data_IF_581300601633
#
_entry.id   IF_581300601633
#
_cell.length_a   1.000
_cell.length_b   1.000
_cell.length_c   1.000
_cell.angle_alpha   90.00
_cell.angle_beta   90.00
_cell.angle_gamma   90.00
#
_symmetry.space_group_name_H-M   'P 1'
#
loop_
_entity.id
_entity.type
_entity.pdbx_description
1 polymer ?
#
# COMPACT_ATOMS: atom_id res chain seq x y z
N UNK A 1 -21.61 19.00 -4.11
CA UNK A 1 -19.81 19.68 -4.13
C UNK A 1 -19.22 18.27 -4.03
N UNK A 2 -18.04 18.18 -4.98
CA UNK A 2 -17.13 16.96 -5.09
C UNK A 2 -15.96 17.33 -4.28
N UNK A 3 -15.98 16.60 -3.27
CA UNK A 3 -14.89 16.45 -2.25
C UNK A 3 -13.84 16.10 -2.51
N UNK A 4 -13.02 17.27 -2.55
CA UNK A 4 -11.25 16.89 -2.74
C UNK A 4 -10.71 15.95 -2.09
N UNK A 5 -9.99 15.17 -2.65
CA UNK A 5 -9.18 14.50 -1.53
C UNK A 5 -8.36 15.00 -1.16
N UNK A 6 -8.03 14.73 -0.02
CA UNK A 6 -6.86 14.91 0.67
C UNK A 6 -5.63 14.71 1.28
N UNK A 7 -4.48 15.04 0.92
CA UNK A 7 -3.03 14.50 1.03
C UNK A 7 -2.50 15.11 2.07
N UNK A 8 -1.89 14.57 3.30
CA UNK A 8 -1.02 15.04 4.13
C UNK A 8 0.51 14.88 3.63
N UNK A 9 1.24 15.60 3.42
CA UNK A 9 2.59 16.03 2.96
C UNK A 9 3.48 16.22 4.48
N UNK A 10 4.50 15.21 4.77
CA UNK A 10 5.12 15.19 6.00
C UNK A 10 6.61 15.11 5.58
N UNK A 11 7.69 16.27 5.17
CA UNK A 11 8.84 16.17 4.87
C UNK A 11 9.43 17.58 5.55
N UNK A 12 10.42 17.48 6.48
CA UNK A 12 11.39 18.36 6.38
C UNK A 12 12.12 19.44 5.72
N UNK A 13 12.20 19.67 4.74
CA UNK A 13 12.73 20.53 3.19
C UNK A 13 11.19 21.15 3.12
N UNK A 14 11.10 22.54 3.69
CA UNK A 14 9.90 23.15 3.39
C UNK A 14 10.07 23.19 1.85
N UNK A 15 11.45 23.61 0.94
CA UNK A 15 10.87 23.72 -0.88
C UNK A 15 10.46 22.29 -1.53
N UNK A 16 10.96 20.99 -0.72
CA UNK A 16 10.60 19.64 -1.25
C UNK A 16 8.84 19.93 -0.97
N UNK A 17 8.53 20.00 0.30
CA UNK A 17 7.09 19.99 0.19
C UNK A 17 6.29 20.93 0.04
N UNK A 18 6.27 22.28 -0.56
CA UNK A 18 5.54 23.20 -1.38
C UNK A 18 6.00 22.65 -2.47
N UNK A 19 6.88 22.65 -3.23
CA UNK A 19 6.86 21.75 -4.63
C UNK A 19 5.78 20.32 -4.82
N UNK A 20 6.14 19.67 -4.06
CA UNK A 20 5.48 18.55 -4.38
C UNK A 20 3.46 19.00 -4.26
N UNK A 21 3.52 19.96 -2.98
CA UNK A 21 2.31 20.51 -2.63
C UNK A 21 1.69 21.01 -4.05
N UNK A 22 2.25 22.29 -4.83
CA UNK A 22 2.37 22.74 -6.01
C UNK A 22 1.36 21.47 -6.90
N UNK A 23 2.42 20.78 -7.35
CA UNK A 23 1.87 20.01 -8.49
C UNK A 23 0.90 18.88 -7.81
N UNK A 24 0.81 18.10 -6.62
CA UNK A 24 -0.79 17.92 -6.07
C UNK A 24 -1.63 19.04 -6.44
N UNK A 25 -1.72 19.98 -5.82
CA UNK A 25 -2.75 20.80 -5.82
C UNK A 25 -3.55 21.08 -7.46
N UNK A 26 -2.74 21.30 -8.75
CA UNK A 26 -2.59 21.03 -9.80
C UNK A 26 -3.49 20.26 -10.32
N UNK A 27 -3.68 19.13 -9.85
CA UNK A 27 -3.54 18.03 -10.01
C UNK A 27 -5.94 18.04 -9.17
N UNK A 28 -6.19 18.48 -8.80
CA UNK A 28 -7.17 19.04 -7.94
C UNK A 28 -6.80 18.50 -6.64
N UNK A 29 -6.33 18.03 -5.81
CA UNK A 29 -6.06 17.86 -4.49
C UNK A 29 -6.51 18.59 -3.11
N UNK A 30 -6.49 18.59 -2.24
CA UNK A 30 -6.22 19.40 -1.48
C UNK A 30 -4.88 18.76 -0.35
N UNK A 31 -4.46 19.70 -0.24
CA UNK A 31 -2.79 19.39 0.57
C UNK A 31 -2.50 20.13 1.67
N UNK A 32 -2.29 19.47 3.11
CA UNK A 32 -1.88 19.83 4.23
C UNK A 32 -0.45 19.56 4.46
N UNK A 33 0.37 20.13 4.38
CA UNK A 33 2.20 20.48 5.19
C UNK A 33 2.33 20.11 6.49
N UNK A 34 3.27 19.14 6.91
CA UNK A 34 4.08 19.03 8.11
C UNK A 34 5.45 18.74 8.08
N UNK A 35 6.28 19.76 9.21
CA UNK A 35 7.78 19.36 8.58
C UNK A 35 8.48 18.66 9.93
N UNK A 36 7.18 18.09 10.57
CA UNK A 36 8.33 16.62 11.65
C UNK A 36 6.99 15.54 11.99
N UNK A 37 7.55 14.36 12.83
CA UNK A 37 6.30 13.30 12.78
C UNK A 37 5.79 13.80 13.92
N UNK A 38 5.45 14.64 15.05
CA UNK A 38 4.95 14.89 16.04
C UNK A 38 3.59 15.38 15.21
N UNK A 39 4.18 17.19 14.46
CA UNK A 39 2.88 17.64 13.64
C UNK A 39 2.33 16.66 12.77
N UNK A 40 2.66 15.66 12.57
CA UNK A 40 2.45 14.81 11.19
C UNK A 40 1.02 13.72 12.03
N UNK A 41 1.67 13.32 12.96
CA UNK A 41 0.36 12.18 13.92
C UNK A 41 -0.82 13.28 14.74
N UNK A 42 -0.27 14.44 14.55
CA UNK A 42 -1.50 15.53 15.11
C UNK A 42 -2.30 15.48 13.70
N UNK A 43 -1.49 16.02 12.51
CA UNK A 43 -2.72 16.47 11.60
C UNK A 43 -3.34 15.49 11.17
N UNK A 44 -2.29 14.42 11.41
CA UNK A 44 -3.45 13.02 10.73
C UNK A 44 -4.60 12.80 11.13
N UNK A 45 -5.06 13.50 12.43
CA UNK A 45 -5.78 12.79 12.88
C UNK A 45 -7.12 14.45 12.76
N UNK A 46 -6.74 15.74 12.78
CA UNK A 46 -7.66 16.95 12.36
C UNK A 46 -7.49 16.86 10.56
N UNK A 47 -6.73 16.66 10.07
CA UNK A 47 -6.82 16.98 8.50
C UNK A 47 -8.15 15.71 7.75
N UNK A 48 -7.63 14.52 8.86
CA UNK A 48 -7.79 13.23 7.88
C UNK A 48 -7.47 13.03 6.62
N UNK A 49 -6.26 12.57 6.29
CA UNK A 49 -5.82 12.20 5.11
C UNK A 49 -6.46 11.40 4.32
N UNK A 50 -6.34 11.35 3.00
CA UNK A 50 -6.78 9.82 2.18
C UNK A 50 -5.81 9.34 1.75
N UNK A 51 -4.24 9.88 1.75
CA UNK A 51 -3.03 9.77 1.41
C UNK A 51 -2.02 10.47 2.24
N UNK A 52 -1.03 9.83 2.80
CA UNK A 52 -0.12 10.43 3.40
C UNK A 52 1.44 10.27 2.51
N UNK A 53 2.22 11.05 1.75
CA UNK A 53 3.76 11.49 1.36
C UNK A 53 4.75 11.69 2.37
N UNK A 54 5.16 10.88 2.65
CA UNK A 54 5.97 11.20 4.36
C UNK A 54 7.72 10.26 4.13
N UNK A 55 8.33 11.73 4.45
CA UNK A 55 9.83 11.54 4.40
C UNK A 55 10.47 10.61 5.62
N UNK A 56 11.12 9.86 4.85
CA UNK A 56 11.81 9.13 6.60
C UNK A 56 12.70 9.74 7.24
N UNK A 57 13.55 10.88 6.45
CA UNK A 57 14.46 11.57 7.25
C UNK A 57 13.75 12.81 8.24
N UNK A 58 13.08 12.65 9.14
CA UNK A 58 12.57 13.70 9.86
C UNK A 58 13.10 14.05 11.08
N UNK A 59 12.96 15.33 11.87
CA UNK A 59 13.40 15.36 13.07
C UNK A 59 12.77 15.18 14.29
N UNK A 60 13.04 14.51 15.10
CA UNK A 60 12.38 13.98 16.55
C UNK A 60 12.19 12.06 15.75
N UNK A 61 10.59 12.42 15.75
CA UNK A 61 9.62 11.39 15.53
C UNK A 61 10.31 11.28 14.10
N UNK A 62 10.87 10.02 13.86
CA UNK A 62 11.23 9.38 12.29
C UNK A 62 10.04 9.13 11.33
N UNK A 63 10.14 8.91 10.18
CA UNK A 63 9.03 8.90 9.27
C UNK A 63 9.11 7.11 9.40
N UNK A 64 9.32 6.26 9.64
CA UNK A 64 9.14 4.81 10.09
C UNK A 64 8.76 4.60 11.18
N UNK A 65 8.53 5.62 12.74
CA UNK A 65 8.19 5.48 13.37
C UNK A 65 6.01 6.30 13.41
N UNK A 66 6.45 7.52 12.34
CA UNK A 66 4.82 8.25 12.31
C UNK A 66 4.39 7.01 11.32
N UNK A 67 4.57 6.12 10.61
CA UNK A 67 4.29 4.95 9.68
C UNK A 67 3.61 4.22 10.52
N UNK A 68 4.27 3.43 11.64
CA UNK A 68 3.91 2.67 12.57
C UNK A 68 2.39 2.94 13.04
N UNK A 69 2.85 4.13 14.12
CA UNK A 69 1.63 4.83 15.17
C UNK A 69 0.40 5.07 13.77
N UNK A 70 0.28 5.48 12.44
CA UNK A 70 -0.84 5.88 11.58
C UNK A 70 -1.42 3.95 11.54
N UNK A 71 -0.72 3.15 11.34
CA UNK A 71 -1.09 1.73 11.01
C UNK A 71 -1.84 1.19 12.34
N UNK A 72 -1.61 1.64 13.96
CA UNK A 72 -2.36 1.18 14.55
C UNK A 72 -3.47 1.93 14.65
N UNK A 73 -4.14 2.73 13.53
CA UNK A 73 -5.17 3.57 14.18
C UNK A 73 -6.13 3.56 12.39
N UNK A 74 -5.06 3.24 11.89
CA UNK A 74 -5.78 3.59 10.15
C UNK A 74 -5.10 2.81 9.40
N UNK A 75 -5.91 2.54 8.18
CA UNK A 75 -5.31 1.83 6.91
C UNK A 75 -5.13 3.03 5.95
N UNK A 76 -5.50 3.89 6.32
CA UNK A 76 -4.62 5.35 5.24
C UNK A 76 -3.62 4.84 4.54
N UNK A 77 -3.37 5.13 3.35
CA UNK A 77 -2.05 4.70 2.09
C UNK A 77 -1.36 5.60 2.47
N UNK A 78 -0.27 4.89 2.97
CA UNK A 78 1.23 6.11 2.77
C UNK A 78 2.16 5.45 1.89
N UNK A 79 2.70 6.49 1.05
CA UNK A 79 4.32 6.71 0.18
C UNK A 79 5.38 7.07 0.73
N UNK A 80 6.41 6.49 1.15
CA UNK A 80 7.73 7.04 1.71
C UNK A 80 8.34 7.75 0.74
N UNK A 81 8.94 8.77 1.38
CA UNK A 81 9.79 9.53 0.58
C UNK A 81 11.30 9.35 1.04
N UNK A 82 12.14 8.70 0.29
CA UNK A 82 13.54 8.87 1.01
C UNK A 82 14.88 9.40 -0.06
N UNK A 83 16.13 10.04 0.63
CA UNK A 83 17.31 9.95 0.34
C UNK A 83 18.01 8.78 -0.20
N UNK A 84 17.65 8.14 0.59
CA UNK A 84 18.49 6.48 0.95
C UNK A 84 17.73 5.60 -0.42
N UNK A 85 18.58 5.22 -1.35
CA UNK A 85 18.42 4.74 -2.19
C UNK A 85 18.78 2.95 -1.71
N UNK A 86 18.94 2.89 -0.27
CA UNK A 86 19.47 1.20 -0.33
C UNK A 86 18.39 0.39 -0.09
N UNK A 87 18.62 -0.75 -0.42
CA UNK A 87 17.68 -1.72 -0.67
C UNK A 87 17.31 -2.34 0.79
N UNK A 88 17.82 -1.65 2.07
CA UNK A 88 17.49 -1.94 3.35
C UNK A 88 16.35 -1.09 3.57
N UNK A 89 16.57 0.03 3.52
CA UNK A 89 15.89 1.11 4.21
C UNK A 89 13.90 1.31 3.28
N UNK A 90 13.89 0.72 2.17
CA UNK A 90 12.99 0.07 1.24
C UNK A 90 11.94 -0.99 1.99
N UNK A 91 13.06 -2.14 1.74
CA UNK A 91 12.14 -3.23 2.73
C UNK A 91 11.59 -3.05 4.10
N UNK A 92 12.36 -2.29 4.61
CA UNK A 92 12.14 -1.75 5.92
C UNK A 92 10.95 -0.89 5.83
N UNK A 93 10.41 -0.17 5.21
CA UNK A 93 9.21 1.02 5.31
C UNK A 93 8.17 0.23 4.79
N UNK A 94 8.72 -0.69 4.02
CA UNK A 94 7.06 -1.59 3.66
C UNK A 94 7.06 -2.60 4.42
N UNK A 95 7.79 -3.24 5.15
CA UNK A 95 7.46 -4.04 6.30
C UNK A 95 6.86 -3.18 7.31
N UNK A 96 6.81 -2.27 7.50
CA UNK A 96 6.31 -1.24 8.33
C UNK A 96 4.75 -0.90 8.36
N UNK A 97 4.59 -1.24 6.80
CA UNK A 97 3.46 -0.49 6.51
C UNK A 97 3.34 0.32 5.39
N UNK A 98 4.20 0.44 4.72
CA UNK A 98 3.99 1.69 3.41
C UNK A 98 3.48 0.77 2.12
N UNK A 99 2.61 1.36 1.66
CA UNK A 99 2.03 0.99 0.47
C UNK A 99 2.99 1.33 -0.79
N UNK A 100 4.09 2.05 -0.58
CA UNK A 100 4.48 2.44 -2.15
C UNK A 100 6.04 3.15 -1.55
N UNK A 101 7.33 3.45 -2.33
CA UNK A 101 8.12 3.77 -2.14
C UNK A 101 9.31 4.95 -3.03
N UNK A 102 9.08 5.92 -2.88
CA UNK A 102 9.87 7.10 -4.07
C UNK A 102 11.19 7.41 -3.27
N UNK A 103 12.32 7.20 -4.40
CA UNK A 103 13.65 7.65 -4.10
C UNK A 103 13.36 8.72 -4.70
N UNK A 104 14.16 10.20 -3.63
CA UNK A 104 14.41 11.37 -3.57
C UNK A 104 16.13 11.26 -4.36
N UNK A 105 16.26 12.14 -5.25
CA UNK A 105 15.23 12.98 -6.00
C UNK A 105 14.59 12.36 -7.07
N UNK A 106 13.12 13.11 -7.09
CA UNK A 106 12.18 12.48 -8.14
C UNK A 106 11.68 13.24 -9.16
N UNK A 107 10.93 12.54 -10.35
CA UNK A 107 10.49 13.14 -11.15
C UNK A 107 9.04 13.42 -10.29
N UNK A 108 8.43 14.86 -10.55
CA UNK A 108 7.07 15.25 -10.04
C UNK A 108 5.66 14.48 -10.69
N UNK A 109 6.27 14.13 -12.10
CA UNK A 109 4.97 13.11 -12.78
C UNK A 109 4.83 11.75 -12.01
N UNK A 110 5.56 11.22 -12.33
CA UNK A 110 6.09 9.95 -11.38
C UNK A 110 5.15 9.99 -9.97
N UNK A 111 5.51 10.88 -9.00
CA UNK A 111 4.85 11.24 -7.46
C UNK A 111 3.47 11.00 -8.01
N UNK A 112 2.90 11.98 -8.75
CA UNK A 112 1.77 12.44 -9.96
C UNK A 112 0.88 11.08 -10.05
N UNK A 113 1.66 10.62 -10.56
CA UNK A 113 1.12 9.07 -11.17
C UNK A 113 0.81 7.84 -10.13
N UNK A 114 2.13 8.00 -9.35
CA UNK A 114 1.74 6.74 -7.89
C UNK A 114 0.69 6.93 -7.14
N UNK A 115 0.73 8.58 -6.41
CA UNK A 115 -0.53 9.06 -5.64
C UNK A 115 -1.70 8.74 -6.57
N UNK A 116 -2.10 9.04 -7.72
CA UNK A 116 -3.36 8.78 -7.87
C UNK A 116 -3.93 7.10 -8.24
N UNK A 117 -2.23 6.36 -8.48
CA UNK A 117 -2.40 4.80 -8.39
C UNK A 117 -3.07 4.18 -7.33
N UNK A 118 -2.43 4.79 -6.50
CA UNK A 118 -3.00 4.55 -4.80
C UNK A 118 -4.00 4.49 -4.41
N UNK A 119 -4.38 6.28 -4.85
CA UNK A 119 -5.89 6.69 -4.16
C UNK A 119 -6.70 6.12 -5.04
N UNK A 120 -6.79 5.35 -6.92
CA UNK A 120 -7.54 4.89 -7.43
C UNK A 120 -7.75 3.34 -6.56
N UNK A 121 -7.53 2.98 -5.94
CA UNK A 121 -7.09 1.30 -5.44
C UNK A 121 -7.84 1.69 -4.42
N UNK A 122 -7.65 3.11 -3.49
CA UNK A 122 -8.25 2.75 -2.03
C UNK A 122 -9.96 3.61 -2.36
N UNK A 123 -10.32 4.36 -3.15
CA UNK A 123 -11.51 4.39 -3.46
C UNK A 123 -12.43 3.54 -4.21
N UNK A 124 -11.82 2.20 -4.60
CA UNK A 124 -12.90 1.55 -4.54
C UNK A 124 -13.66 0.82 -3.84
N UNK A 125 -13.01 0.88 -2.47
CA UNK A 125 -13.77 0.73 -1.59
C UNK A 125 -15.12 1.55 -0.85
N UNK A 126 -16.13 2.33 -1.68
CA UNK A 126 -17.07 2.48 -2.18
C UNK A 126 -18.42 2.08 -2.55
N UNK A 127 -19.17 1.45 -2.14
CA UNK A 127 -20.11 0.18 -3.39
C UNK A 127 -20.79 1.56 -4.19
N UNK A 128 -20.80 1.45 -5.25
CA UNK A 128 -21.49 1.74 -6.41
C UNK A 128 -21.79 0.46 -7.07
N UNK A 129 -23.02 0.39 -7.38
CA UNK A 129 -24.38 -0.36 -7.72
C UNK A 129 -23.65 -1.64 -8.75
N UNK A 130 -23.70 -2.83 -8.70
CA UNK A 130 -23.08 -3.59 -9.68
C UNK A 130 -22.35 -3.44 -10.81
N UNK A 131 -20.99 -4.65 -10.78
CA UNK A 131 -20.63 -4.89 -11.43
C UNK A 131 -20.18 -6.25 -11.13
N UNK A 132 -20.08 -7.24 -12.11
CA UNK A 132 -19.91 -9.16 -10.98
C UNK A 132 -18.62 -8.75 -10.04
N UNK A 133 -19.83 -9.12 -8.94
CA UNK A 133 -18.91 -9.37 -7.40
C UNK A 133 -17.15 -10.16 -7.62
N UNK A 134 -16.32 -9.53 -7.63
CA UNK A 134 -14.76 -10.06 -7.68
C UNK A 134 -14.64 -10.37 -6.04
N UNK A 135 -14.93 -11.45 -6.40
CA UNK A 135 -14.90 -12.04 -5.21
C UNK A 135 -14.02 -13.76 -4.77
N UNK A 136 -13.34 -13.96 -3.93
CA UNK A 136 -13.07 -15.59 -4.73
C UNK A 136 -13.18 -16.23 -2.98
N UNK A 137 -13.84 -17.45 -2.76
CA UNK A 137 -13.90 -18.06 -1.64
C UNK A 137 -13.07 -19.39 -1.27
N UNK A 138 -12.57 -19.76 -0.64
CA UNK A 138 -12.41 -20.77 -0.37
C UNK A 138 -12.12 -21.24 1.16
N UNK A 139 -12.56 -22.56 1.97
CA UNK A 139 -12.58 -22.90 3.27
C UNK A 139 -12.16 -22.11 4.53
N UNK A 140 -12.86 -21.64 4.99
CA UNK A 140 -12.40 -20.25 6.18
C UNK A 140 -11.78 -19.31 5.82
N UNK A 141 -12.10 -18.73 4.28
CA UNK A 141 -10.99 -17.39 3.51
C UNK A 141 -11.64 -16.66 2.59
N UNK A 142 -13.02 -15.91 2.10
CA UNK A 142 -13.34 -14.82 1.89
C UNK A 142 -13.16 -13.77 1.51
N UNK A 143 -12.31 -13.88 0.01
CA UNK A 143 -11.27 -12.09 -0.05
C UNK A 143 -12.51 -11.81 -1.21
N UNK A 144 -12.77 -10.35 -0.99
CA UNK A 144 -13.52 -9.50 -2.11
C UNK A 144 -12.78 -8.39 -2.36
N UNK A 145 -12.60 -8.11 -3.85
CA UNK A 145 -11.99 -7.27 -4.33
C UNK A 145 -12.75 -6.09 -4.22
N UNK A 146 -14.20 -6.06 -4.66
CA UNK A 146 -14.95 -4.80 -4.82
C UNK A 146 -15.15 -4.11 -3.29
N UNK A 147 -15.40 -4.88 -2.59
CA UNK A 147 -15.56 -4.18 -0.97
C UNK A 147 -14.21 -3.97 -0.04
N UNK A 148 -13.13 -4.39 -0.97
CA UNK A 148 -11.73 -4.86 -0.10
C UNK A 148 -12.20 -4.79 1.08
N UNK A 149 -12.78 -6.22 1.08
CA UNK A 149 -12.75 -7.06 2.51
C UNK A 149 -12.18 -8.19 2.58
N UNK A 150 -11.34 -9.13 4.14
CA UNK A 150 -10.69 -10.37 3.53
C UNK A 150 -11.88 -11.16 5.13
N UNK A 151 -12.47 -12.21 5.29
CA UNK A 151 -12.81 -12.76 5.92
C UNK A 151 -12.21 -14.41 6.63
N UNK A 152 -11.33 -14.33 7.35
CA UNK A 152 -10.85 -15.56 7.74
C UNK A 152 -11.30 -15.87 8.96
N UNK A 153 -11.34 -17.31 9.02
CA UNK A 153 -12.26 -17.88 9.94
C UNK A 153 -13.13 -17.50 10.97
N UNK A 154 -13.77 -17.18 9.71
CA UNK A 154 -15.04 -16.43 9.79
C UNK A 154 -14.91 -14.86 11.07
N UNK A 155 -13.74 -14.32 10.82
CA UNK A 155 -13.38 -13.28 11.14
C UNK A 155 -12.74 -11.74 10.13
N UNK A 156 -12.91 -10.50 10.46
CA UNK A 156 -12.82 -9.82 9.40
C UNK A 156 -11.52 -9.67 10.05
N UNK A 157 -10.62 -9.52 8.51
CA UNK A 157 -8.92 -9.25 8.74
C UNK A 157 -8.75 -7.73 8.05
N UNK A 158 -8.02 -7.17 8.79
CA UNK A 158 -7.70 -6.07 8.23
C UNK A 158 -6.43 -6.23 7.49
N UNK A 159 -6.46 -5.89 6.13
CA UNK A 159 -5.67 -5.78 5.02
C UNK A 159 -5.11 -4.41 4.36
N UNK A 160 -3.85 -3.95 4.21
CA UNK A 160 -3.81 -2.79 3.11
C UNK A 160 -3.83 -3.28 2.03
N UNK A 161 -4.48 -2.27 1.34
CA UNK A 161 -4.81 -2.68 -0.03
C UNK A 161 -4.09 -3.84 -1.16
N UNK A 162 -2.87 -3.16 -0.84
CA UNK A 162 -1.72 -3.75 -1.62
C UNK A 162 -1.36 -4.94 -1.65
N UNK A 163 -1.70 -5.82 -0.08
CA UNK A 163 -2.00 -7.29 0.64
C UNK A 163 -3.53 -7.65 -0.09
N UNK A 164 -4.22 -7.20 -0.16
CA UNK A 164 -5.59 -7.51 -0.08
C UNK A 164 -5.43 -7.77 -1.88
N UNK A 165 -5.08 -6.72 -2.84
CA UNK A 165 -5.15 -7.16 -4.37
C UNK A 165 -3.94 -8.39 -4.66
N UNK A 166 -2.92 -8.20 -4.07
CA UNK A 166 -2.15 -9.75 -4.32
C UNK A 166 -2.50 -10.74 -4.08
N UNK A 167 -3.15 -10.96 -2.49
CA UNK A 167 -3.70 -11.96 -1.97
C UNK A 167 -5.13 -12.58 -3.01
N UNK A 168 -6.16 -11.47 -3.76
CA UNK A 168 -7.22 -12.01 -4.13
C UNK A 168 -6.45 -12.44 -5.84
N UNK A 169 -5.70 -11.73 -6.38
CA UNK A 169 -4.60 -12.00 -7.58
C UNK A 169 -4.20 -13.60 -7.34
N UNK A 170 -3.05 -14.11 -6.49
CA UNK A 170 -3.20 -14.81 -6.76
C UNK A 170 -3.97 -16.28 -6.01
N UNK A 171 -5.18 -15.62 -5.07
CA UNK A 171 -5.86 -16.77 -5.11
C UNK A 171 -7.09 -17.01 -6.37
N UNK A 172 -7.30 -15.86 -7.21
CA UNK A 172 -7.96 -16.05 -8.52
C UNK A 172 -7.68 -16.73 -9.41
N UNK A 173 -6.25 -17.51 -9.08
CA UNK A 173 -5.94 -18.37 -10.00
C UNK A 173 -4.87 -18.97 -9.16
N UNK A 174 -5.92 -20.56 -8.97
CA UNK A 174 -5.20 -20.99 -7.90
C UNK A 174 -3.90 -22.31 -8.15
N UNK A 175 -3.51 -22.78 -8.29
CA UNK A 175 -1.94 -22.94 -8.45
C UNK A 175 -1.14 -23.20 -9.45
N UNK A 176 -1.52 -21.50 -10.14
CA UNK A 176 -0.66 -21.14 -10.64
C UNK A 176 0.50 -20.48 -10.15
N UNK A 177 1.43 -20.88 -10.91
CA UNK A 177 3.35 -19.89 -10.21
C UNK A 177 3.04 -18.75 -10.90
N UNK A 178 3.46 -17.63 -10.35
CA UNK A 178 3.77 -15.88 -10.99
C UNK A 178 4.89 -15.73 -10.13
N UNK A 179 5.83 -15.36 -11.21
CA UNK A 179 7.37 -14.75 -10.76
C UNK A 179 6.77 -13.48 -10.12
N UNK A 180 7.57 -13.20 -8.86
CA UNK A 180 8.03 -11.39 -8.70
C UNK A 180 8.06 -10.39 -9.34
N UNK A 181 8.60 -10.56 -10.68
CA UNK A 181 7.97 -9.64 -11.37
C UNK A 181 7.18 -9.54 -12.19
N UNK A 182 6.42 -10.64 -12.86
CA UNK A 182 4.89 -10.66 -13.25
C UNK A 182 3.79 -10.08 -11.98
N UNK A 183 4.15 -10.85 -10.25
CA UNK A 183 3.52 -10.33 -9.56
C UNK A 183 3.74 -8.42 -9.21
N UNK A 184 4.90 -7.95 -9.31
CA UNK A 184 5.02 -6.83 -9.17
C UNK A 184 4.46 -5.69 -10.55
N UNK A 185 4.24 -5.92 -11.77
CA UNK A 185 3.94 -5.66 -12.85
C UNK A 185 2.44 -5.35 -12.39
N UNK A 186 1.61 -6.86 -11.82
CA UNK A 186 0.24 -6.88 -11.93
C UNK A 186 0.22 -6.06 -10.73
N UNK A 187 0.38 -6.09 -9.66
CA UNK A 187 -0.04 -5.16 -8.44
C UNK A 187 0.19 -3.84 -8.35
N UNK A 188 1.59 -3.55 -8.62
CA UNK A 188 2.42 -2.10 -8.84
C UNK A 188 1.97 -1.22 -10.20
N UNK A 189 1.91 -2.49 -10.89
CA UNK A 189 1.91 -1.44 -12.57
C UNK A 189 3.68 -1.75 -12.77
N UNK A 190 3.61 -1.79 -14.27
CA UNK A 190 4.43 -2.13 -15.48
C UNK A 190 5.47 -0.75 -15.28
N UNK A 191 4.96 0.56 -14.40
CA UNK A 191 5.88 1.36 -14.44
C UNK A 191 6.59 1.52 -13.21
N UNK A 192 6.38 0.88 -12.58
CA UNK A 192 7.37 0.59 -10.79
C UNK A 192 8.38 0.10 -11.25
N UNK A 193 9.43 1.57 -10.62
CA UNK A 193 10.99 1.15 -10.57
C UNK A 193 11.09 0.79 -9.77
N UNK A 194 10.34 0.11 -8.59
CA UNK A 194 10.81 -0.85 -7.55
C UNK A 194 11.54 -2.32 -7.51
N UNK A 195 12.01 -2.99 -6.47
CA UNK A 195 12.71 -3.86 -6.23
C UNK A 195 11.69 -4.90 -6.74
N UNK A 196 11.97 -6.35 -6.55
CA UNK A 196 11.28 -7.22 -6.52
C UNK A 196 11.23 -8.40 -5.19
N UNK A 197 11.84 -7.31 -4.44
CA UNK A 197 11.90 -7.89 -2.90
C UNK A 197 10.12 -7.26 -2.08
N UNK A 198 9.75 -5.86 -2.73
CA UNK A 198 8.68 -5.48 -2.53
C UNK A 198 7.81 -6.89 -2.40
N UNK A 199 7.46 -7.55 -3.00
CA UNK A 199 6.65 -8.58 -2.92
C UNK A 199 6.93 -9.38 -2.08
N UNK A 200 7.93 -10.11 -1.67
CA UNK A 200 8.79 -10.97 -0.80
C UNK A 200 8.01 -10.53 0.58
N UNK A 201 7.65 -8.92 0.83
CA UNK A 201 7.68 -8.43 2.35
C UNK A 201 5.90 -8.26 2.42
N UNK A 202 5.32 -8.15 1.42
CA UNK A 202 4.05 -8.56 1.17
C UNK A 202 3.29 -9.79 1.26
N UNK A 203 3.96 -10.66 0.64
CA UNK A 203 3.88 -12.18 0.93
C UNK A 203 4.32 -12.76 2.21
N UNK A 204 5.41 -12.29 2.96
CA UNK A 204 5.56 -12.22 4.80
C UNK A 204 3.79 -12.00 5.32
N UNK A 205 3.87 -10.79 4.83
CA UNK A 205 2.80 -9.86 6.22
C UNK A 205 1.29 -10.36 5.88
N UNK A 206 1.18 -11.15 4.56
CA UNK A 206 0.17 -12.18 4.19
C UNK A 206 -0.03 -13.74 5.32
N UNK A 207 0.81 -14.23 5.43
CA UNK A 207 1.54 -15.35 6.10
C UNK A 207 1.14 -15.02 7.33
N UNK A 208 1.80 -13.50 8.06
CA UNK A 208 1.37 -13.26 9.41
C UNK A 208 -0.37 -13.30 9.82
N UNK A 209 -1.44 -12.40 8.83
CA UNK A 209 -2.47 -12.51 9.17
C UNK A 209 -3.36 -13.67 8.90
N UNK A 210 -2.78 -14.38 7.70
CA UNK A 210 -3.58 -15.38 7.45
C UNK A 210 -2.72 -17.14 7.59
N UNK A 211 -3.21 -17.98 8.12
CA UNK A 211 -2.31 -19.03 8.45
C UNK A 211 -2.62 -20.13 7.48
N UNK A 212 -1.71 -21.15 7.02
CA UNK A 212 -2.01 -22.21 5.79
C UNK A 212 -3.31 -23.04 6.38
N UNK A 213 -4.06 -23.02 5.65
CA UNK A 213 -5.48 -24.05 5.87
C UNK A 213 -5.38 -25.46 5.44
N UNK A 214 -5.63 -26.23 5.77
CA UNK A 214 -5.40 -28.22 5.53
C UNK A 214 -5.79 -27.50 3.24
N UNK A 215 -6.58 -27.10 3.05
CA UNK A 215 -7.24 -27.20 1.49
C UNK A 215 -6.78 -26.19 0.69
N UNK A 216 -5.16 -25.32 1.22
CA UNK A 216 -4.62 -24.43 0.35
C UNK A 216 -4.20 -23.68 1.13
N UNK A 217 -2.92 -22.92 0.62
CA UNK A 217 -1.87 -22.74 1.00
C UNK A 217 -1.38 -21.32 0.27
N UNK A 218 -0.63 -20.13 1.04
CA UNK A 218 0.73 -19.42 0.02
C UNK A 218 1.54 -19.99 0.16
N UNK A 219 2.03 -20.72 -1.21
CA UNK A 219 3.24 -20.98 -1.14
C UNK A 219 4.31 -20.56 -2.37
N UNK A 220 5.79 -20.68 -1.66
CA UNK A 220 6.87 -19.98 -2.59
C UNK A 220 7.16 -21.41 -3.34
N UNK A 221 7.00 -20.92 -4.58
CA UNK A 221 8.28 -22.20 -5.69
C UNK A 221 9.49 -21.08 -5.68
N UNK A 222 10.29 -22.41 -5.12
CA UNK A 222 12.13 -22.02 -4.95
C UNK A 222 12.93 -21.60 -5.96
N UNK A 223 13.47 -20.22 -5.80
CA UNK A 223 13.55 -19.74 -7.03
C UNK A 223 12.76 -18.99 -8.38
N UNK A 224 11.66 -19.13 -8.51
CA UNK A 224 10.63 -18.74 -9.15
C UNK A 224 10.05 -17.48 -8.77
N UNK A 225 9.02 -17.65 -7.83
CA UNK A 225 7.66 -16.59 -7.12
C UNK A 225 6.94 -17.26 -6.02
N UNK A 226 5.63 -16.97 -6.47
CA UNK A 226 4.51 -17.86 -5.61
C UNK A 226 3.41 -18.35 -5.80
N UNK A 227 2.49 -18.86 -5.28
CA UNK A 227 1.16 -19.53 -5.77
C UNK A 227 0.41 -19.36 -4.86
N UNK A 228 -1.02 -19.40 -5.08
CA UNK A 228 -2.02 -19.91 -4.22
C UNK A 228 -2.06 -21.35 -4.31
N UNK A 229 -1.84 -22.54 -3.67
CA UNK A 229 -1.91 -23.72 -3.65
C UNK A 229 -3.37 -24.22 -3.48
N UNK A 230 -4.12 -24.79 -4.23
CA UNK A 230 -5.04 -25.33 -3.17
C UNK A 230 -5.26 -27.19 -3.92
N UNK A 231 -5.43 -27.36 -2.65
CA UNK A 231 -5.15 -29.20 -2.03
C UNK A 231 -6.76 -29.59 -2.71
N UNK A 232 -6.30 -30.94 -3.39
CA UNK A 232 -8.18 -31.54 -3.60
C UNK A 232 -8.17 -32.89 -2.23
#
# INVERSE_FOLDING_TARGET
MVTKQKILIVDDDNNIAELISLYITKECFETSIVNDGEQALKEFSSFSPDLILLDLMLPGIDGYQVCRESRHVSDVPIIMLSAKGETFDKVLGLELGADDYIIKPFDTKELVARVRAVLRRFKAKQPAVNPSEKSVSYPDLTINLTNYSVTYMGNHVDMPPKELELLYFLASSPNQVFTREQLLDHIWGYEYIGDTRTVDVHIKRLREKIKDHPQWSLSTVWGIGYKFEVRK
#
